data_IF_576432574848
#
_entry.id   IF_576432574848
#
_cell.length_a   1.000
_cell.length_b   1.000
_cell.length_c   1.000
_cell.angle_alpha   90.00
_cell.angle_beta   90.00
_cell.angle_gamma   90.00
#
_symmetry.space_group_name_H-M   'P 1'
#
loop_
_entity.id
_entity.type
_entity.pdbx_description
1 polymer ?
#
# COMPACT_ATOMS: atom_id res chain seq x y z
N UNK A 1 16.77 -2.31 -8.10
CA UNK A 1 15.83 -1.93 -7.45
C UNK A 1 14.57 -2.13 -7.37
N UNK A 2 14.31 -3.71 -7.17
CA UNK A 2 12.46 -4.03 -7.52
C UNK A 2 11.92 -4.75 -5.80
N UNK A 3 13.07 -4.60 -4.89
CA UNK A 3 13.00 -5.89 -3.66
C UNK A 3 11.57 -4.91 -2.79
N UNK A 4 11.75 -3.46 -2.55
CA UNK A 4 11.04 -2.99 -1.95
C UNK A 4 8.98 -3.35 -2.08
N UNK A 5 8.87 -2.55 -3.62
CA UNK A 5 7.62 -3.09 -4.18
C UNK A 5 6.94 -4.41 -3.36
N UNK A 6 8.08 -5.35 -3.66
CA UNK A 6 7.56 -6.74 -3.53
C UNK A 6 6.93 -6.94 -1.94
N UNK A 7 8.19 -6.23 -1.39
CA UNK A 7 7.77 -6.69 0.49
C UNK A 7 6.55 -5.80 1.27
N UNK A 8 6.09 -4.92 0.34
CA UNK A 8 5.26 -3.91 0.34
C UNK A 8 3.51 -5.17 0.33
N UNK A 9 3.80 -5.44 -0.90
CA UNK A 9 2.55 -6.49 -1.37
C UNK A 9 2.53 -7.68 -0.51
N UNK A 10 3.64 -7.74 0.34
CA UNK A 10 3.51 -9.16 0.76
C UNK A 10 2.75 -8.70 2.46
N UNK A 11 3.38 -7.18 3.45
CA UNK A 11 2.84 -6.54 4.35
C UNK A 11 1.47 -6.75 4.56
N UNK A 12 0.84 -6.60 3.22
CA UNK A 12 0.01 -5.48 3.16
C UNK A 12 -1.33 -6.62 2.74
N UNK A 13 -0.88 -8.17 2.57
CA UNK A 13 -1.74 -8.84 2.44
C UNK A 13 -1.63 -9.41 1.19
N UNK A 14 -2.99 -10.46 0.29
CA UNK A 14 -2.75 -11.20 -0.99
C UNK A 14 -3.50 -9.95 -1.68
N UNK A 15 -2.70 -8.96 -2.16
CA UNK A 15 -3.22 -8.30 -3.36
C UNK A 15 -3.36 -8.76 -5.04
N UNK A 16 -4.43 -9.00 -5.81
CA UNK A 16 -4.03 -9.46 -6.85
C UNK A 16 -3.06 -7.85 -7.58
N UNK A 17 -2.11 -8.10 -8.51
CA UNK A 17 -1.94 -6.94 -9.00
C UNK A 17 -2.57 -5.96 -9.77
N UNK A 18 -3.48 -5.55 -8.95
CA UNK A 18 -4.21 -4.30 -8.78
C UNK A 18 -4.40 -3.04 -9.12
N UNK A 19 -4.27 -2.31 -10.28
CA UNK A 19 -3.79 -0.62 -10.01
C UNK A 19 -4.13 -0.34 -8.83
N UNK A 20 -5.47 -0.27 -8.20
CA UNK A 20 -6.05 0.16 -6.75
C UNK A 20 -4.95 -0.52 -5.58
N UNK A 21 -4.57 -1.32 -5.17
CA UNK A 21 -3.59 -1.54 -4.34
C UNK A 21 -1.94 -0.72 -4.73
N UNK A 22 -1.48 -0.80 -6.17
CA UNK A 22 -0.54 -0.41 -6.65
C UNK A 22 -0.15 1.22 -5.76
N UNK A 23 -1.66 1.88 -6.48
CA UNK A 23 -1.91 3.57 -5.91
C UNK A 23 -1.60 3.26 -4.05
N UNK A 24 -2.10 2.48 -3.34
CA UNK A 24 -2.04 2.55 -2.04
C UNK A 24 -0.45 2.32 -1.72
N UNK A 25 0.20 1.35 -2.19
CA UNK A 25 1.68 1.18 -2.33
C UNK A 25 2.66 2.81 -2.72
N UNK A 26 2.31 3.30 -3.31
CA UNK A 26 3.09 4.35 -3.81
C UNK A 26 2.65 5.36 -2.77
N UNK A 27 1.51 5.65 -2.67
CA UNK A 27 1.60 6.69 -1.33
C UNK A 27 2.23 6.34 -0.06
N UNK A 28 2.32 5.00 0.33
CA UNK A 28 3.27 4.68 1.38
C UNK A 28 4.66 5.09 1.30
N UNK A 29 5.07 4.52 -0.19
CA UNK A 29 6.62 4.55 -0.53
C UNK A 29 7.10 6.28 -0.44
N UNK A 30 5.99 6.66 -0.99
CA UNK A 30 6.05 8.58 -0.64
C UNK A 30 6.42 8.98 0.12
N UNK A 31 5.55 8.90 1.44
CA UNK A 31 5.46 8.42 2.64
C UNK A 31 6.95 8.30 3.69
N UNK A 32 7.15 7.13 3.48
CA UNK A 32 8.51 6.62 3.89
C UNK A 32 9.85 6.87 3.35
N UNK A 33 9.96 6.92 2.23
CA UNK A 33 10.97 7.12 1.14
C UNK A 33 11.50 8.77 0.92
N UNK A 34 10.34 9.53 0.52
CA UNK A 34 10.11 11.23 0.35
C UNK A 34 10.42 10.81 -1.31
N UNK A 35 10.32 9.70 -2.25
CA UNK A 35 10.46 9.63 -3.76
C UNK A 35 9.45 10.08 -4.31
N UNK A 36 9.86 10.75 -5.20
CA UNK A 36 8.20 11.35 -6.18
C UNK A 36 8.23 10.54 -7.37
N UNK A 37 9.09 9.52 -7.68
CA UNK A 37 9.37 9.14 -9.33
C UNK A 37 7.73 8.37 -9.51
N UNK A 38 7.19 7.44 -8.25
CA UNK A 38 6.49 6.39 -8.01
C UNK A 38 5.14 6.94 -8.36
N UNK A 39 5.19 8.16 -7.43
CA UNK A 39 3.41 8.86 -7.44
C UNK A 39 3.39 9.12 -8.94
N UNK A 40 4.42 9.93 -10.08
CA UNK A 40 3.82 10.24 -11.23
C UNK A 40 3.61 9.12 -12.16
N UNK A 41 3.64 8.23 -12.34
CA UNK A 41 3.60 6.74 -12.83
C UNK A 41 2.14 6.34 -12.62
N UNK A 42 1.96 6.17 -10.93
CA UNK A 42 0.28 5.97 -10.03
C UNK A 42 -0.18 7.16 -10.30
N UNK A 43 -0.17 8.42 -11.10
CA UNK A 43 -1.04 9.58 -11.50
C UNK A 43 -1.26 9.83 -12.62
N UNK A 44 -0.19 9.20 -13.78
CA UNK A 44 -0.92 8.93 -14.82
C UNK A 44 -0.81 8.05 -15.38
N UNK A 45 -1.44 6.20 -14.51
CA UNK A 45 -1.80 5.34 -14.80
C UNK A 45 -3.75 5.25 -14.83
N UNK A 46 -4.07 6.23 -13.91
CA UNK A 46 -5.66 6.07 -13.31
C UNK A 46 -6.08 7.05 -14.25
N UNK A 47 -6.10 7.32 -15.23
CA UNK A 47 -7.23 7.74 -16.53
C UNK A 47 -7.77 7.21 -16.96
N UNK A 48 -7.80 5.57 -16.57
CA UNK A 48 -8.56 4.31 -16.66
C UNK A 48 -9.69 4.10 -15.45
N UNK A 49 -9.68 4.90 -14.22
CA UNK A 49 -10.15 4.47 -13.15
C UNK A 49 -11.09 5.85 -13.33
N UNK A 50 -12.53 5.35 -12.68
CA UNK A 50 -14.08 5.58 -12.72
C UNK A 50 -13.44 7.03 -11.86
N UNK A 51 -14.13 7.65 -11.78
CA UNK A 51 -13.53 8.72 -10.58
C UNK A 51 -14.04 8.93 -9.13
N UNK A 52 -14.88 8.44 -9.37
CA UNK A 52 -15.64 7.78 -8.01
C UNK A 52 -15.00 6.65 -7.50
N UNK A 53 -14.47 5.41 -7.99
CA UNK A 53 -13.99 4.64 -7.63
C UNK A 53 -12.40 5.50 -6.73
N UNK A 54 -11.88 6.20 -7.80
CA UNK A 54 -10.58 7.04 -7.32
C UNK A 54 -10.77 7.52 -6.00
N UNK A 55 -11.94 8.61 -6.03
CA UNK A 55 -12.05 9.33 -4.70
C UNK A 55 -12.43 8.31 -3.87
N UNK A 56 -13.35 6.95 -3.29
CA UNK A 56 -13.43 6.16 -2.72
C UNK A 56 -12.11 5.08 -2.14
N UNK A 57 -11.08 4.90 -3.00
CA UNK A 57 -10.04 4.73 -2.65
C UNK A 57 -8.95 5.72 -1.95
N UNK A 58 -8.84 7.06 -2.61
CA UNK A 58 -8.22 7.67 -1.81
C UNK A 58 -8.14 8.38 -0.70
N UNK A 59 -9.40 8.38 -0.32
CA UNK A 59 -10.19 9.46 0.86
C UNK A 59 -10.09 8.27 2.17
N UNK A 60 -9.96 7.21 2.00
CA UNK A 60 -9.40 6.59 3.17
C UNK A 60 -8.46 5.74 3.03
N UNK A 61 -7.63 5.54 2.50
CA UNK A 61 -5.92 5.22 2.48
C UNK A 61 -4.95 6.48 1.96
N UNK A 62 -5.06 7.28 1.58
CA UNK A 62 -4.45 8.07 1.40
C UNK A 62 -3.85 9.08 2.91
N UNK A 63 -4.98 9.39 3.69
CA UNK A 63 -3.99 9.66 5.06
C UNK A 63 -3.55 8.62 6.13
N UNK A 64 -4.28 7.27 5.70
CA UNK A 64 -3.58 5.92 6.40
C UNK A 64 -2.00 6.24 5.58
N UNK A 65 -1.77 6.15 4.20
CA UNK A 65 -0.74 5.77 4.42
C UNK A 65 0.33 6.97 4.23
N UNK A 66 -0.15 8.34 4.39
CA UNK A 66 0.93 9.15 4.86
C UNK A 66 1.51 9.17 6.59
N UNK A 67 0.71 9.11 7.65
CA UNK A 67 0.52 9.06 8.66
C UNK A 67 1.25 7.57 8.96
N UNK A 68 0.89 6.33 8.02
CA UNK A 68 1.99 5.34 8.62
C UNK A 68 3.05 4.83 8.09
N UNK A 69 3.44 5.45 7.04
CA UNK A 69 4.96 5.83 5.91
C UNK A 69 5.55 6.52 6.90
N UNK A 70 5.16 7.68 7.23
CA UNK A 70 6.05 8.91 7.81
C UNK A 70 6.37 8.33 9.32
N UNK A 71 5.49 7.35 10.03
CA UNK A 71 5.89 6.85 11.31
C UNK A 71 6.90 5.49 11.53
N UNK A 72 6.81 5.15 10.09
CA UNK A 72 7.07 3.28 10.48
C UNK A 72 8.87 3.62 10.35
N UNK A 73 9.41 2.31 10.27
CA UNK A 73 10.98 2.08 10.15
C UNK A 73 10.93 2.72 8.32
N UNK A 74 12.32 2.70 7.89
CA UNK A 74 12.68 2.63 6.99
C UNK A 74 12.86 1.62 6.23
N UNK A 75 11.61 1.06 5.43
CA UNK A 75 11.61 -0.20 4.90
C UNK A 75 12.75 -1.03 3.82
N UNK A 76 13.37 -0.13 3.49
CA UNK A 76 14.61 0.24 2.19
C UNK A 76 15.33 -0.70 3.09
N UNK A 77 15.77 -0.34 4.27
CA UNK A 77 16.90 -0.84 5.62
C UNK A 77 16.53 -1.83 6.14
N UNK A 78 15.52 -2.57 6.07
CA UNK A 78 14.97 -3.89 6.82
C UNK A 78 16.17 -5.17 5.91
N UNK A 79 16.56 -5.91 6.74
CA UNK A 79 17.43 -7.11 6.40
C UNK A 79 15.91 -8.16 6.54
N UNK A 80 15.41 -8.16 5.44
CA UNK A 80 14.04 -8.61 5.24
C UNK A 80 14.65 -10.54 5.12
N UNK A 81 15.86 -11.21 4.95
CA UNK A 81 16.25 -12.00 4.81
C UNK A 81 16.16 -12.89 6.21
N UNK A 82 16.86 -11.86 7.45
CA UNK A 82 16.54 -11.90 9.02
C UNK A 82 15.03 -12.38 9.69
N UNK A 83 14.17 -12.34 8.81
CA UNK A 83 12.74 -12.22 9.21
C UNK A 83 11.84 -12.56 8.86
N UNK A 84 12.25 -13.65 8.03
CA UNK A 84 11.47 -14.81 6.98
C UNK A 84 10.96 -16.08 7.90
N UNK A 85 11.40 -15.90 8.91
CA UNK A 85 11.19 -17.01 9.88
C UNK A 85 9.61 -15.90 11.63
N UNK A 86 10.08 -14.76 11.14
CA UNK A 86 8.87 -13.65 12.23
C UNK A 86 7.83 -13.80 11.74
N UNK A 87 6.91 -14.20 12.80
CA UNK A 87 5.47 -13.35 12.57
C UNK A 87 4.77 -12.12 11.94
N UNK A 88 3.81 -12.22 10.93
CA UNK A 88 3.67 -10.85 9.95
C UNK A 88 3.28 -9.64 11.42
N UNK A 89 2.69 -10.44 12.24
CA UNK A 89 1.89 -9.58 13.03
C UNK A 89 3.05 -8.91 14.34
N UNK A 90 3.67 -9.79 14.59
CA UNK A 90 4.83 -9.13 15.24
C UNK A 90 6.36 -8.00 14.24
N UNK A 91 6.54 -8.72 13.17
CA UNK A 91 6.98 -7.90 12.17
C UNK A 91 6.69 -6.41 12.01
N UNK A 92 4.97 -6.34 11.77
CA UNK A 92 4.40 -4.98 11.41
C UNK A 92 4.49 -4.19 12.63
N UNK A 93 4.49 -4.61 13.64
CA UNK A 93 4.51 -3.99 15.15
C UNK A 93 6.24 -3.36 15.13
N UNK A 94 7.25 -4.48 15.21
CA UNK A 94 8.35 -3.85 15.03
C UNK A 94 9.04 -2.69 13.83
N UNK A 95 8.39 -2.69 13.12
CA UNK A 95 8.62 -2.06 11.79
C UNK A 95 7.40 -0.80 12.15
N UNK A 96 6.51 -0.41 12.74
CA UNK A 96 5.26 0.69 13.14
C UNK A 96 4.46 0.29 11.84
N UNK A 97 4.47 0.01 11.29
CA UNK A 97 3.13 -0.14 10.43
C UNK A 97 1.89 -1.01 11.13
N UNK A 98 1.05 -0.03 10.80
CA UNK A 98 -0.46 0.23 11.44
C UNK A 98 -1.40 -0.23 10.26
N UNK A 99 -2.77 -1.48 10.19
CA UNK A 99 -3.37 -1.66 9.57
C UNK A 99 -4.24 -0.84 8.91
N UNK A 100 -4.79 -0.70 7.66
CA UNK A 100 -5.45 0.47 7.29
C UNK A 100 -7.10 0.75 7.63
N UNK A 101 -7.74 1.71 7.99
CA UNK A 101 -8.61 1.81 8.28
C UNK A 101 -10.02 1.14 7.53
N UNK A 102 -10.17 0.61 6.48
CA UNK A 102 -10.73 -0.05 5.88
C UNK A 102 -10.01 -1.60 5.33
N UNK A 103 -10.29 -2.72 5.24
CA UNK A 103 -9.50 -3.58 4.87
C UNK A 103 -10.02 -3.71 3.36
N UNK A 104 -8.68 -4.26 2.59
CA UNK A 104 -8.83 -3.68 1.19
C UNK A 104 -9.36 -5.15 0.63
N UNK A 105 -9.70 -5.96 0.73
CA UNK A 105 -10.00 -7.60 0.42
C UNK A 105 -11.63 -6.72 0.21
N UNK A 106 -12.25 -6.32 1.71
CA UNK A 106 -13.51 -5.73 1.28
C UNK A 106 -13.84 -4.72 0.65
N UNK A 107 -12.81 -3.28 0.49
CA UNK A 107 -13.28 -2.82 -0.45
C UNK A 107 -13.73 -3.37 -1.94
N UNK A 108 -12.37 -4.11 -1.89
CA UNK A 108 -12.42 -4.80 -3.29
C UNK A 108 -13.90 -5.11 -3.79
N UNK A 109 -14.28 -6.51 -2.63
CA UNK A 109 -15.74 -7.18 -2.55
C UNK A 109 -16.96 -6.09 -3.10
N UNK A 110 -16.86 -5.08 -2.44
CA UNK A 110 -17.94 -3.48 -2.21
C UNK A 110 -17.51 -2.89 -4.06
N UNK A 111 -16.45 -3.07 -4.59
CA UNK A 111 -16.07 -2.32 -5.68
C UNK A 111 -16.43 -3.12 -7.04
N UNK A 112 -16.45 -4.91 -6.56
CA UNK A 112 -16.79 -5.63 -7.57
C UNK A 112 -17.69 -6.20 -7.48
N UNK A 113 -18.99 -5.68 -6.74
CA UNK A 113 -20.36 -6.28 -7.06
C UNK A 113 -20.89 -5.19 -7.70
N UNK A 114 -20.38 -3.84 -7.69
CA UNK A 114 -20.44 -2.51 -8.47
C UNK A 114 -20.58 -2.70 -9.87
N UNK A 115 -20.27 -3.58 -10.53
CA UNK A 115 -19.93 -4.15 -11.55
C UNK A 115 -20.82 -4.76 -12.36
N UNK A 116 -21.96 -5.32 -11.63
CA UNK A 116 -23.21 -6.04 -12.12
C UNK A 116 -24.24 -5.05 -12.69
#
# INVERSE_FOLDING_TARGET
MILGEDFYHVISGPFPVNISAEIVVKWVELANMGLPVAALSAIFGPLRLKSQRRTDLLRPYVPWALRMGSSCKPLICVEWEKNWETPISQLKRSLGISEPPVDFKLWMDLHRQQKS
#
